data_IF_002967795438
#
_entry.id   IF_002967795438
#
_cell.length_a   1.000
_cell.length_b   1.000
_cell.length_c   1.000
_cell.angle_alpha   90.00
_cell.angle_beta   90.00
_cell.angle_gamma   90.00
#
_symmetry.space_group_name_H-M   'P 1'
#
loop_
_entity.id
_entity.type
_entity.pdbx_description
1 polymer ?
#
# COMPACT_ATOMS: atom_id res chain seq x y z
N UNK A 1 -20.15 29.50 -27.44
CA UNK A 1 -20.73 29.56 -25.92
C UNK A 1 -19.86 30.81 -25.58
N UNK A 2 -19.25 31.78 -26.18
CA UNK A 2 -18.67 33.55 -25.65
C UNK A 2 -19.77 34.18 -25.53
N UNK A 3 -20.43 33.81 -27.19
CA UNK A 3 -21.48 35.19 -27.01
C UNK A 3 -23.05 35.16 -26.46
N UNK A 4 -23.49 33.86 -25.71
CA UNK A 4 -24.25 33.74 -24.54
C UNK A 4 -24.28 34.26 -23.71
N UNK A 5 -22.77 34.22 -23.31
CA UNK A 5 -22.56 34.47 -21.39
C UNK A 5 -22.24 36.12 -21.28
N UNK A 6 -21.73 36.48 -22.67
CA UNK A 6 -20.76 37.85 -22.90
C UNK A 6 -21.90 39.13 -23.26
N UNK A 7 -22.43 39.13 -24.43
CA UNK A 7 -23.13 39.89 -25.03
C UNK A 7 -24.68 39.61 -25.03
N UNK A 8 -24.87 38.25 -24.84
CA UNK A 8 -26.41 38.48 -24.94
C UNK A 8 -27.15 39.11 -24.06
N UNK A 9 -27.77 40.06 -24.30
CA UNK A 9 -28.55 40.61 -22.76
C UNK A 9 -30.23 39.80 -22.43
N UNK A 10 -29.96 39.99 -21.22
CA UNK A 10 -31.57 39.01 -20.69
C UNK A 10 -32.21 40.06 -20.06
N UNK A 11 -33.65 40.58 -20.72
CA UNK A 11 -34.70 41.21 -19.80
C UNK A 11 -34.71 41.13 -18.32
N UNK A 12 -34.93 39.46 -17.95
CA UNK A 12 -35.38 39.62 -16.68
C UNK A 12 -33.96 39.35 -15.44
N UNK A 13 -32.95 39.93 -16.20
CA UNK A 13 -31.53 39.76 -15.68
C UNK A 13 -31.18 41.45 -15.77
N UNK A 14 -32.30 42.40 -15.68
CA UNK A 14 -32.07 43.71 -15.64
C UNK A 14 -31.23 44.31 -17.10
N UNK A 15 -31.54 43.73 -18.46
CA UNK A 15 -30.73 43.47 -19.27
C UNK A 15 -29.26 44.09 -19.70
N UNK A 16 -28.78 43.03 -17.77
CA UNK A 16 -27.46 42.27 -17.80
C UNK A 16 -27.20 40.98 -19.07
N UNK A 17 -25.78 40.63 -19.25
CA UNK A 17 -25.11 39.44 -19.81
C UNK A 17 -25.40 38.56 -18.27
N UNK A 18 -25.06 37.37 -18.99
CA UNK A 18 -25.29 36.15 -17.50
C UNK A 18 -23.81 36.22 -16.68
N UNK A 19 -22.83 36.98 -17.21
CA UNK A 19 -21.36 37.06 -16.97
C UNK A 19 -21.71 38.05 -16.09
N UNK A 20 -22.16 39.67 -16.79
CA UNK A 20 -22.39 40.77 -15.36
C UNK A 20 -23.08 40.12 -14.47
N UNK A 21 -24.36 39.29 -14.28
CA UNK A 21 -25.34 39.17 -13.33
C UNK A 21 -24.22 38.32 -12.09
N UNK A 22 -23.58 37.19 -13.05
CA UNK A 22 -22.93 36.02 -11.77
C UNK A 22 -21.76 37.06 -11.21
N UNK A 23 -21.00 37.95 -12.06
CA UNK A 23 -20.25 38.65 -11.29
C UNK A 23 -20.64 39.96 -10.27
N UNK A 24 -21.65 40.22 -10.43
CA UNK A 24 -22.55 41.22 -8.89
C UNK A 24 -23.19 40.31 -8.24
N UNK A 25 -22.96 39.23 -8.43
CA UNK A 25 -23.89 38.44 -7.25
C UNK A 25 -22.91 38.30 -6.03
N UNK A 26 -23.00 38.80 -4.95
CA UNK A 26 -22.34 38.52 -3.19
C UNK A 26 -22.41 38.09 -2.75
N UNK A 27 -23.39 36.37 -3.41
CA UNK A 27 -23.60 35.73 -2.62
C UNK A 27 -22.23 34.78 -1.99
N UNK A 28 -22.33 34.71 -1.27
CA UNK A 28 -20.80 33.57 -0.34
C UNK A 28 -20.43 32.05 -1.03
N UNK A 29 -19.59 31.96 -1.45
CA UNK A 29 -19.42 30.78 -2.34
C UNK A 29 -18.19 30.18 -1.34
N UNK A 30 -18.75 28.97 -0.80
CA UNK A 30 -17.00 28.09 0.55
C UNK A 30 -16.89 27.49 -0.77
N UNK A 31 -15.44 27.55 -0.36
CA UNK A 31 -14.01 26.96 -1.02
C UNK A 31 -14.17 25.34 0.02
N UNK A 32 -13.75 24.56 -1.05
CA UNK A 32 -13.80 22.42 -0.93
C UNK A 32 -11.93 22.96 -0.77
N UNK A 33 -11.82 22.09 0.37
CA UNK A 33 -10.59 21.77 0.35
C UNK A 33 -9.62 21.14 -0.71
N UNK A 34 -8.60 21.42 -1.40
CA UNK A 34 -8.27 20.77 -2.53
C UNK A 34 -7.36 18.99 -2.38
N UNK A 35 -7.76 18.89 -0.96
CA UNK A 35 -7.83 17.66 -0.24
C UNK A 35 -9.09 16.60 -0.75
N UNK A 36 -10.55 17.28 -0.35
CA UNK A 36 -11.03 16.72 -0.68
C UNK A 36 -11.82 16.51 -1.76
N UNK A 37 -11.67 17.01 -3.15
CA UNK A 37 -11.74 17.09 -4.43
C UNK A 37 -12.03 15.35 -4.66
N UNK A 38 -11.14 14.78 -4.05
CA UNK A 38 -10.72 13.16 -4.65
C UNK A 38 -12.29 12.40 -4.30
N UNK A 39 -13.01 13.26 -3.53
CA UNK A 39 -14.26 12.74 -3.07
C UNK A 39 -15.57 12.86 -4.37
N UNK A 40 -15.24 13.99 -4.85
CA UNK A 40 -16.12 14.06 -6.03
C UNK A 40 -15.65 13.90 -7.68
N UNK A 41 -14.83 12.76 -7.74
CA UNK A 41 -14.41 12.04 -8.69
C UNK A 41 -15.38 10.90 -9.01
N UNK A 42 -15.21 10.40 -10.59
CA UNK A 42 -16.31 9.24 -10.57
C UNK A 42 -15.38 7.54 -10.34
N UNK A 43 -16.35 6.87 -10.05
CA UNK A 43 -16.09 5.81 -9.56
C UNK A 43 -15.47 4.54 -10.91
N UNK A 44 -14.05 4.11 -11.13
CA UNK A 44 -14.33 3.45 -12.18
C UNK A 44 -15.24 1.65 -11.85
N UNK A 45 -15.40 1.20 -12.63
CA UNK A 45 -16.53 0.10 -12.46
C UNK A 45 -15.89 -0.96 -12.67
N UNK A 46 -14.49 -1.11 -12.79
CA UNK A 46 -13.57 -1.90 -13.29
C UNK A 46 -13.14 -3.13 -11.98
N UNK A 47 -12.72 -4.25 -12.42
CA UNK A 47 -12.23 -4.60 -10.97
C UNK A 47 -10.78 -4.33 -10.43
N UNK A 48 -10.77 -4.44 -9.08
CA UNK A 48 -9.63 -3.91 -8.17
C UNK A 48 -8.12 -4.44 -8.72
N UNK A 49 -7.28 -3.10 -9.09
CA UNK A 49 -6.10 -3.13 -9.47
C UNK A 49 -4.90 -3.74 -9.16
N UNK A 50 -3.79 -4.13 -9.38
CA UNK A 50 -2.92 -4.44 -8.23
C UNK A 50 -1.43 -3.40 -8.25
N UNK A 51 -1.17 -2.50 -7.51
CA UNK A 51 0.40 -2.08 -7.63
C UNK A 51 1.59 -2.61 -8.17
N UNK A 52 1.65 -2.41 -9.07
CA UNK A 52 3.46 -3.26 -9.41
C UNK A 52 4.51 -1.66 -8.95
N UNK A 53 5.86 -2.89 -9.47
CA UNK A 53 6.75 -1.81 -9.27
C UNK A 53 6.75 -0.55 -10.28
N UNK A 54 5.83 -0.65 -11.42
CA UNK A 54 5.77 0.58 -12.21
C UNK A 54 4.65 0.95 -12.02
N UNK A 55 4.09 0.95 -11.14
CA UNK A 55 2.76 1.61 -10.60
C UNK A 55 1.62 0.80 -11.06
N UNK A 56 0.24 1.17 -11.22
CA UNK A 56 -1.20 1.01 -11.22
C UNK A 56 -1.33 1.08 -13.04
N UNK A 57 -1.76 0.02 -13.33
CA UNK A 57 -2.37 0.35 -14.70
C UNK A 57 -3.41 0.05 -15.00
N UNK A 58 -3.83 1.66 -16.11
CA UNK A 58 -4.99 1.66 -16.48
C UNK A 58 -5.16 2.51 -18.23
N UNK A 59 -6.22 2.68 -18.47
CA UNK A 59 -6.46 3.30 -19.60
C UNK A 59 -4.73 3.08 -20.50
N UNK A 60 -4.37 1.95 -20.86
CA UNK A 60 -2.98 1.86 -21.63
C UNK A 60 -1.64 2.06 -20.96
N UNK A 61 -1.85 2.84 -19.83
CA UNK A 61 -0.98 3.92 -19.37
C UNK A 61 -0.26 3.58 -17.88
N UNK A 62 0.75 3.45 -17.46
CA UNK A 62 0.45 3.57 -16.03
C UNK A 62 0.78 4.82 -15.05
N UNK A 63 0.21 4.87 -14.06
CA UNK A 63 0.23 5.77 -13.09
C UNK A 63 0.97 5.58 -11.86
N UNK A 64 1.71 6.61 -11.31
CA UNK A 64 2.80 6.78 -10.04
C UNK A 64 2.23 7.49 -9.17
N UNK A 65 1.60 7.10 -8.02
CA UNK A 65 1.68 8.09 -6.81
C UNK A 65 3.13 7.84 -6.60
N UNK A 66 3.65 9.12 -5.50
CA UNK A 66 4.65 9.06 -4.38
C UNK A 66 4.82 8.20 -3.23
N UNK A 67 3.62 7.87 -2.77
CA UNK A 67 3.35 6.77 -1.89
C UNK A 67 3.45 6.03 -2.56
N UNK A 68 3.32 5.02 -3.22
CA UNK A 68 3.43 3.80 -4.26
C UNK A 68 5.00 3.18 -3.88
N UNK A 69 5.77 3.79 -3.49
CA UNK A 69 6.76 3.17 -3.26
C UNK A 69 7.08 2.17 -2.09
N UNK A 70 7.46 0.83 -2.57
CA UNK A 70 7.65 -0.10 -1.66
C UNK A 70 6.12 -1.02 -1.50
N UNK A 71 5.19 -0.34 -2.16
CA UNK A 71 4.33 -1.25 -2.15
C UNK A 71 4.02 -2.05 -3.19
N UNK A 72 4.17 -1.72 -4.41
CA UNK A 72 4.56 -2.74 -5.48
C UNK A 72 5.01 -3.86 -5.41
N UNK A 73 5.79 -3.94 -4.32
CA UNK A 73 6.54 -5.48 -3.89
C UNK A 73 5.24 -6.17 -3.28
N UNK A 74 4.63 -5.52 -2.14
CA UNK A 74 3.37 -6.19 -1.21
C UNK A 74 2.30 -7.10 -2.36
N UNK A 75 1.85 -6.62 -3.64
CA UNK A 75 0.80 -6.79 -3.87
C UNK A 75 -0.68 -6.05 -3.71
N UNK A 76 -0.21 -5.03 -2.74
CA UNK A 76 -1.42 -4.30 -2.71
C UNK A 76 -2.75 -4.04 -4.01
N UNK A 77 -4.03 -3.89 -3.32
CA UNK A 77 -4.69 -4.23 -4.65
C UNK A 77 -5.51 -2.73 -4.71
N UNK A 78 -6.02 -1.62 -5.00
CA UNK A 78 -6.50 -0.71 -5.55
C UNK A 78 -7.79 -0.64 -6.06
N UNK A 79 -8.45 0.34 -5.70
CA UNK A 79 -9.88 1.07 -6.53
C UNK A 79 -9.35 2.18 -7.12
N UNK A 80 -9.54 2.58 -8.40
CA UNK A 80 -9.60 4.14 -8.82
C UNK A 80 -10.79 4.58 -9.60
N UNK A 81 -10.57 6.09 -9.09
CA UNK A 81 -11.85 6.85 -9.56
C UNK A 81 -11.01 8.08 -10.36
N UNK A 82 -11.73 8.75 -11.16
CA UNK A 82 -10.95 9.62 -11.92
C UNK A 82 -12.05 10.50 -12.25
N UNK A 83 -11.55 11.71 -13.08
CA UNK A 83 -12.20 12.53 -13.98
C UNK A 83 -12.79 12.59 -15.00
N UNK A 84 -13.61 12.46 -15.40
CA UNK A 84 -13.93 12.68 -16.91
C UNK A 84 -13.18 12.94 -17.59
N UNK A 85 -12.68 12.74 -18.50
CA UNK A 85 -11.96 13.68 -19.34
C UNK A 85 -10.88 14.00 -19.50
N UNK A 86 -10.16 13.63 -17.98
CA UNK A 86 -9.26 14.41 -17.09
C UNK A 86 -8.30 13.11 -16.82
N UNK A 87 -7.47 12.38 -17.77
CA UNK A 87 -6.50 11.02 -17.74
C UNK A 87 -5.34 11.45 -17.43
N UNK A 88 -4.76 12.41 -16.83
CA UNK A 88 -3.60 12.65 -16.66
C UNK A 88 -3.23 12.27 -14.77
N UNK A 89 -4.00 12.23 -14.25
CA UNK A 89 -4.73 11.90 -12.88
C UNK A 89 -5.82 11.21 -12.39
N UNK A 90 -5.48 10.20 -11.57
CA UNK A 90 -6.37 9.20 -11.17
C UNK A 90 -5.87 9.35 -9.38
N UNK A 91 -7.34 9.09 -8.84
CA UNK A 91 -7.44 9.04 -7.50
C UNK A 91 -7.41 7.55 -7.36
N UNK A 92 -6.44 7.14 -5.96
CA UNK A 92 -6.50 5.68 -5.56
C UNK A 92 -7.28 5.46 -3.66
N UNK A 93 -8.14 3.95 -3.77
CA UNK A 93 -8.13 4.07 -3.12
C UNK A 93 -8.26 2.14 -2.89
N UNK A 94 -7.79 2.30 -1.37
CA UNK A 94 -7.47 0.53 -0.76
C UNK A 94 -8.94 0.16 -1.32
N UNK A 95 -8.77 -1.31 -2.24
CA UNK A 95 -9.21 -2.35 -2.42
C UNK A 95 -10.61 -2.94 -1.85
N UNK A 96 -10.69 -2.87 -0.21
CA UNK A 96 -11.17 -3.58 0.68
C UNK A 96 -11.99 -2.77 1.62
N UNK A 97 -11.20 -2.01 2.37
CA UNK A 97 -11.63 -0.54 3.12
C UNK A 97 -12.02 0.54 2.59
N UNK A 98 -11.62 0.83 1.06
CA UNK A 98 -12.05 1.96 0.08
C UNK A 98 -11.81 3.18 0.97
N UNK A 99 -10.53 3.30 1.77
CA UNK A 99 -9.77 4.24 2.22
C UNK A 99 -8.89 5.14 1.37
N UNK A 100 -8.62 6.13 0.91
CA UNK A 100 -7.96 7.31 -0.14
C UNK A 100 -6.53 7.08 0.72
N UNK A 101 -5.46 6.35 -0.66
CA UNK A 101 -4.53 6.38 -0.28
C UNK A 101 -3.24 7.43 -1.13
N UNK A 102 -4.06 8.64 -2.13
CA UNK A 102 -3.51 8.93 -2.57
C UNK A 102 -3.93 9.31 -4.04
N UNK A 103 -3.41 10.42 -4.56
CA UNK A 103 -3.49 10.61 -6.05
C UNK A 103 -2.33 9.74 -6.75
N UNK A 104 -2.73 9.71 -8.05
CA UNK A 104 -1.73 8.74 -9.52
C UNK A 104 -1.49 9.61 -10.42
N UNK A 105 -0.28 10.18 -10.63
CA UNK A 105 -0.08 10.77 -11.87
C UNK A 105 0.16 9.89 -13.27
N UNK A 106 -0.40 10.22 -14.58
CA UNK A 106 0.24 9.21 -15.63
C UNK A 106 1.71 9.91 -15.84
N UNK A 107 2.36 8.84 -16.10
CA UNK A 107 3.81 8.67 -16.27
C UNK A 107 4.41 8.83 -16.85
N UNK A 108 3.83 9.19 -18.58
CA UNK A 108 3.68 9.69 -20.25
C UNK A 108 4.07 11.25 -19.57
N UNK A 109 2.90 11.70 -18.91
CA UNK A 109 2.41 13.08 -18.74
C UNK A 109 3.02 13.90 -17.61
N UNK A 110 3.77 12.92 -16.88
CA UNK A 110 3.83 13.45 -15.23
C UNK A 110 4.95 15.03 -15.35
N UNK A 111 4.18 16.08 -14.92
CA UNK A 111 5.30 17.25 -14.84
C UNK A 111 6.48 17.17 -13.85
N UNK A 112 7.25 18.35 -14.82
CA UNK A 112 8.89 17.86 -13.94
C UNK A 112 8.94 18.04 -12.56
N UNK A 113 7.95 18.75 -11.97
CA UNK A 113 7.81 19.32 -10.71
C UNK A 113 7.38 17.79 -9.88
N UNK A 114 6.68 17.35 -10.65
CA UNK A 114 5.80 15.75 -9.99
C UNK A 114 7.07 14.30 -10.27
N UNK A 115 7.82 14.67 -11.24
CA UNK A 115 8.75 13.88 -11.38
C UNK A 115 9.76 13.94 -10.62
N UNK A 116 10.21 15.36 -10.21
CA UNK A 116 11.17 15.75 -9.08
C UNK A 116 10.74 14.99 -7.77
N UNK A 117 8.97 15.17 -7.46
CA UNK A 117 8.87 14.72 -6.13
C UNK A 117 9.05 13.00 -6.65
N UNK A 118 8.20 12.42 -7.46
CA UNK A 118 9.07 11.01 -7.18
C UNK A 118 10.40 10.44 -7.38
N UNK A 119 11.25 10.78 -7.76
CA UNK A 119 12.54 10.80 -7.50
C UNK A 119 12.87 10.91 -6.15
N UNK A 120 12.63 11.90 -5.44
CA UNK A 120 12.88 12.32 -3.81
C UNK A 120 12.52 11.40 -3.33
N UNK A 121 11.09 10.81 -3.31
CA UNK A 121 10.99 9.74 -2.73
C UNK A 121 11.23 8.51 -2.96
N UNK A 122 11.52 8.31 -3.96
CA UNK A 122 12.52 6.82 -4.30
C UNK A 122 14.38 6.72 -3.59
N UNK A 123 14.61 8.24 -3.71
CA UNK A 123 15.90 8.61 -3.12
C UNK A 123 15.78 7.98 -1.59
N UNK A 124 14.66 8.70 -0.67
CA UNK A 124 14.30 8.67 0.89
C UNK A 124 14.00 7.33 0.82
N UNK A 125 13.40 6.46 0.07
CA UNK A 125 13.47 5.17 0.42
C UNK A 125 14.56 3.72 0.19
N UNK A 126 15.12 4.21 -1.25
CA UNK A 126 16.41 3.89 -0.61
C UNK A 126 17.70 4.13 0.30
N UNK A 127 17.37 5.27 0.95
CA UNK A 127 18.60 5.62 1.77
C UNK A 127 17.93 5.21 3.19
N UNK A 128 16.70 4.80 3.13
CA UNK A 128 15.79 4.07 4.42
C UNK A 128 16.36 2.52 4.45
N UNK A 129 16.15 1.89 3.23
CA UNK A 129 16.88 0.18 2.77
C UNK A 129 18.20 0.52 3.06
N UNK A 130 18.90 1.25 2.71
CA UNK A 130 20.39 1.40 2.84
C UNK A 130 20.82 1.35 4.02
N UNK A 131 19.99 2.49 4.67
CA UNK A 131 20.26 2.28 6.19
C UNK A 131 20.28 1.07 7.17
N UNK A 132 18.95 0.74 6.95
CA UNK A 132 18.53 -0.84 7.43
C UNK A 132 19.50 -2.11 7.42
N UNK A 133 19.93 -1.89 5.97
CA UNK A 133 20.83 -3.17 5.43
C UNK A 133 21.78 -3.10 6.04
N UNK A 134 22.44 -1.27 6.45
CA UNK A 134 23.71 -1.14 7.02
C UNK A 134 23.83 -1.47 8.21
N UNK A 135 22.69 -0.99 8.88
CA UNK A 135 22.27 -1.62 10.45
C UNK A 135 22.36 -2.96 10.75
N UNK A 136 22.00 -3.74 10.04
CA UNK A 136 21.73 -5.46 9.90
C UNK A 136 23.16 -5.71 9.74
N UNK A 137 24.00 -5.20 8.72
CA UNK A 137 25.32 -5.82 8.54
C UNK A 137 26.05 -5.74 10.04
N UNK A 138 25.83 -3.74 10.57
CA UNK A 138 26.57 -4.13 12.03
C UNK A 138 25.98 -4.92 13.09
N UNK A 139 25.26 -5.09 12.97
CA UNK A 139 25.02 -6.29 13.86
C UNK A 139 25.19 -7.63 13.70
N UNK A 140 25.43 -8.08 12.48
CA UNK A 140 25.95 -9.29 12.25
C UNK A 140 27.55 -9.22 12.41
N UNK A 141 28.07 -8.56 12.63
CA UNK A 141 29.70 -8.11 12.60
C UNK A 141 30.03 -8.99 14.41
N UNK A 142 30.76 -9.93 14.05
CA UNK A 142 31.15 -10.62 15.19
C UNK A 142 32.33 -9.28 15.75
N UNK A 143 32.27 -9.39 17.04
CA UNK A 143 33.07 -8.38 17.82
C UNK A 143 33.76 -9.55 18.87
N UNK A 144 35.25 -8.99 18.64
CA UNK A 144 36.35 -9.74 19.63
C UNK A 144 36.43 -9.08 20.58
N UNK A 145 36.77 -9.42 21.67
CA UNK A 145 37.64 -9.20 23.09
C UNK A 145 38.80 -8.45 22.44
N UNK A 146 39.59 -7.57 23.53
CA UNK A 146 40.78 -6.90 23.23
C UNK A 146 41.61 -7.40 23.40
N UNK A 147 42.58 -8.21 22.75
CA UNK A 147 44.09 -9.21 23.61
C UNK A 147 45.41 -8.25 23.17
N UNK A 148 46.12 -7.86 24.12
CA UNK A 148 47.57 -7.46 23.77
C UNK A 148 48.48 -8.41 23.63
N UNK A 149 48.63 -9.72 24.06
CA UNK A 149 49.06 -11.04 23.57
C UNK A 149 48.62 -12.20 22.41
N UNK A 150 49.66 -12.24 21.48
CA UNK A 150 49.38 -13.09 20.05
C UNK A 150 48.47 -14.20 21.16
N UNK A 151 47.10 -14.22 20.75
CA UNK A 151 46.81 -15.88 21.03
C UNK A 151 44.94 -16.00 19.98
N UNK A 152 44.61 -16.93 20.09
CA UNK A 152 42.91 -17.03 19.21
C UNK A 152 42.40 -16.26 19.95
N UNK A 153 41.45 -15.31 18.73
CA UNK A 153 40.45 -14.48 18.65
C UNK A 153 39.13 -14.71 19.52
N UNK A 154 38.92 -14.53 20.75
CA UNK A 154 37.74 -14.43 21.34
C UNK A 154 36.72 -13.90 20.94
N UNK A 155 35.53 -14.48 20.78
CA UNK A 155 34.69 -13.40 20.23
C UNK A 155 33.54 -12.89 22.01
N UNK A 156 33.62 -11.19 22.10
CA UNK A 156 33.16 -10.58 23.36
C UNK A 156 31.86 -10.24 23.87
N UNK A 157 30.80 -11.46 23.09
CA UNK A 157 29.32 -11.45 23.10
C UNK A 157 29.28 -13.03 23.03
N UNK A 158 30.06 -14.02 23.57
CA UNK A 158 29.98 -15.48 23.59
C UNK A 158 28.71 -15.96 24.83
N UNK A 159 27.55 -15.96 23.42
CA UNK A 159 26.09 -17.00 24.12
C UNK A 159 26.45 -17.99 24.04
N UNK A 160 26.61 -18.83 25.05
CA UNK A 160 26.33 -20.33 25.61
C UNK A 160 25.09 -20.79 24.70
N UNK A 161 25.69 -22.08 24.24
CA UNK A 161 24.93 -22.86 23.27
C UNK A 161 23.50 -23.04 23.79
N UNK A 162 23.17 -23.15 25.08
CA UNK A 162 21.86 -22.95 25.75
C UNK A 162 21.40 -21.76 25.70
N UNK A 163 22.01 -20.51 25.57
CA UNK A 163 21.38 -19.34 25.56
C UNK A 163 21.20 -19.05 23.87
N UNK A 164 21.70 -19.07 22.90
CA UNK A 164 21.52 -19.38 21.65
C UNK A 164 20.58 -19.75 21.03
N UNK A 165 20.10 -20.96 21.76
CA UNK A 165 18.97 -22.07 21.34
C UNK A 165 17.79 -21.65 22.16
N UNK A 166 17.94 -20.90 23.21
CA UNK A 166 16.65 -19.72 24.03
C UNK A 166 16.59 -18.64 22.38
N UNK A 167 17.27 -18.00 22.12
CA UNK A 167 17.51 -16.56 21.86
C UNK A 167 16.68 -16.94 20.44
N UNK A 168 17.25 -18.05 20.01
CA UNK A 168 16.54 -18.78 18.61
C UNK A 168 15.08 -19.14 18.62
N UNK A 169 15.27 -20.04 19.73
CA UNK A 169 13.30 -20.34 20.24
C UNK A 169 12.66 -19.17 20.26
N UNK A 170 13.04 -17.95 21.32
CA UNK A 170 12.16 -16.61 20.59
C UNK A 170 12.02 -15.87 19.76
N UNK A 171 13.26 -15.67 18.61
CA UNK A 171 12.75 -15.60 17.35
C UNK A 171 12.09 -15.90 16.27
N UNK A 172 12.13 -17.81 16.87
CA UNK A 172 11.29 -18.33 16.13
C UNK A 172 10.11 -18.78 16.96
N UNK A 173 9.25 -17.90 17.84
CA UNK A 173 8.37 -18.12 18.25
C UNK A 173 7.60 -17.62 17.60
N UNK A 174 6.59 -18.66 16.55
CA UNK A 174 5.44 -17.55 15.44
C UNK A 174 5.02 -16.30 16.13
N UNK A 175 4.82 -15.37 15.00
CA UNK A 175 3.71 -14.46 14.76
C UNK A 175 2.44 -15.60 15.21
N UNK A 176 1.78 -14.82 16.43
CA UNK A 176 1.16 -15.69 17.23
C UNK A 176 -0.14 -16.69 16.64
N UNK A 177 0.40 -18.19 17.05
CA UNK A 177 -0.10 -19.39 16.61
C UNK A 177 -1.13 -19.36 15.25
N UNK A 178 -0.64 -19.20 14.41
CA UNK A 178 -1.63 -19.36 12.97
C UNK A 178 -2.58 -20.29 12.90
N UNK A 179 -2.45 -21.53 13.88
CA UNK A 179 -3.32 -22.49 13.95
C UNK A 179 -4.70 -22.02 15.00
N UNK A 180 -4.26 -21.02 15.57
CA UNK A 180 -5.64 -20.70 16.11
C UNK A 180 -6.39 -19.62 15.78
N UNK A 181 -5.33 -18.74 14.88
CA UNK A 181 -6.19 -18.12 13.80
C UNK A 181 -6.45 -18.74 12.45
N UNK A 182 -6.67 -19.54 12.17
CA UNK A 182 -6.97 -20.52 11.31
C UNK A 182 -8.12 -20.86 11.75
N UNK A 183 -9.56 -20.12 11.47
CA UNK A 183 -10.65 -20.82 11.41
C UNK A 183 -11.17 -22.05 10.72
N UNK A 184 -10.83 -22.93 10.87
CA UNK A 184 -11.66 -23.90 9.69
C UNK A 184 -12.69 -24.43 9.80
N UNK A 185 -14.00 -24.09 10.72
CA UNK A 185 -14.85 -23.95 11.08
C UNK A 185 -16.17 -22.60 10.17
N UNK A 186 -15.21 -21.62 9.44
CA UNK A 186 -15.94 -20.67 8.99
C UNK A 186 -15.63 -21.00 7.80
N UNK A 187 -15.53 -21.92 6.97
CA UNK A 187 -15.80 -22.68 5.84
C UNK A 187 -16.94 -23.62 6.42
N UNK A 188 -18.22 -23.46 5.58
CA UNK A 188 -19.24 -24.69 5.71
C UNK A 188 -18.35 -25.62 4.81
N UNK A 189 -17.56 -26.61 5.57
CA UNK A 189 -17.00 -27.89 4.74
C UNK A 189 -18.04 -28.76 4.47
N UNK A 190 -18.78 -29.18 3.56
CA UNK A 190 -19.25 -30.28 3.38
C UNK A 190 -18.99 -31.57 4.20
N UNK A 191 -19.95 -32.29 5.13
CA UNK A 191 -19.74 -33.41 5.88
C UNK A 191 -19.30 -34.35 4.83
N UNK A 192 -18.30 -34.82 4.76
CA UNK A 192 -17.74 -35.93 3.70
C UNK A 192 -18.94 -37.41 3.69
N UNK A 193 -19.72 -37.10 3.27
CA UNK A 193 -20.75 -37.99 2.82
C UNK A 193 -20.48 -39.13 1.93
N UNK A 194 -19.64 -39.87 2.42
CA UNK A 194 -19.37 -41.39 1.71
C UNK A 194 -19.33 -42.64 2.61
N UNK A 195 -20.14 -43.67 2.67
CA UNK A 195 -19.27 -44.78 2.15
C UNK A 195 -18.70 -45.57 1.72
N UNK A 196 -17.98 -44.43 0.50
CA UNK A 196 -16.81 -44.93 0.17
C UNK A 196 -15.75 -44.41 0.29
N UNK A 197 -15.28 -43.57 1.16
CA UNK A 197 -14.25 -42.97 1.82
C UNK A 197 -13.40 -44.09 2.61
N UNK A 198 -11.79 -44.35 2.58
CA UNK A 198 -11.51 -44.45 3.54
C UNK A 198 -11.67 -43.96 4.49
N UNK A 199 -11.44 -44.60 5.71
CA UNK A 199 -11.55 -43.96 6.94
C UNK A 199 -9.98 -44.19 7.21
N UNK A 200 -9.21 -43.14 7.70
CA UNK A 200 -8.43 -43.08 8.32
C UNK A 200 -7.53 -44.55 9.68
N UNK A 201 -7.09 -45.13 9.58
CA UNK A 201 -6.13 -46.10 10.56
C UNK A 201 -6.30 -45.72 11.90
N UNK A 202 -7.27 -46.37 12.53
CA UNK A 202 -7.11 -45.66 14.14
C UNK A 202 -5.56 -45.74 14.99
N UNK A 203 -4.95 -45.07 15.44
CA UNK A 203 -3.34 -44.81 16.18
C UNK A 203 -3.01 -46.12 16.75
N UNK A 204 -2.13 -46.96 16.56
CA UNK A 204 -1.81 -47.80 17.26
C UNK A 204 -1.03 -47.65 18.87
N UNK A 205 -1.84 -48.51 19.70
CA UNK A 205 -2.18 -48.19 20.91
C UNK A 205 -0.80 -48.23 21.58
N UNK A 206 -0.21 -47.22 22.49
CA UNK A 206 1.01 -47.04 22.85
C UNK A 206 1.27 -48.69 23.75
N UNK A 207 2.26 -49.29 23.48
CA UNK A 207 2.62 -51.19 23.77
C UNK A 207 3.67 -50.50 24.97
N UNK A 208 3.08 -51.20 26.22
CA UNK A 208 3.70 -51.01 27.75
C UNK A 208 4.92 -52.00 27.33
N UNK A 209 6.33 -51.52 27.46
CA UNK A 209 7.34 -52.90 27.23
C UNK A 209 7.57 -53.30 28.62
N UNK A 210 8.16 -54.22 29.21
CA UNK A 210 8.04 -54.40 30.16
C UNK A 210 8.79 -54.28 31.81
#
# INVERSE_FOLDING_TARGET
>A
MDWWNNDHTIARLHRRTPAQAWHADLTPIDTLDPEDLHTYTLKDGGPPRKITSKGVRWNSAYYVGDWMHGHGSAGEMVRLRHEPHHYHRIELYDADTLTYRGAAFRSDEMSPRQSRALRNARRREADRYAAKARRARKNAKPRYAATSVAATPEPLNRLTASQATAQLRQLQTPEADLHAESRPDLLNRPKPDSTRWTKPLPAPEPQDAP
#
